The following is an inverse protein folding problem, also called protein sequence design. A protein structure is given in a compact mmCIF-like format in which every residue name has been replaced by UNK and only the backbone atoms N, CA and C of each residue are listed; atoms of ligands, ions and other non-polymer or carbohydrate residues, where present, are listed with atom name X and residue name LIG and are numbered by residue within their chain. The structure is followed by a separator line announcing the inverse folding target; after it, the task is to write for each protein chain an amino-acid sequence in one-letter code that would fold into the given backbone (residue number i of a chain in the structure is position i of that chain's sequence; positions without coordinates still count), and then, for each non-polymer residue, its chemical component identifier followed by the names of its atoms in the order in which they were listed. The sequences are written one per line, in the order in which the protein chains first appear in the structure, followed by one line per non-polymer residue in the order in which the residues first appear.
data_IF_292294234189
#
_entry.id   IF_292294234189
#
_cell.length_a   1.000
_cell.length_b   1.000
_cell.length_c   1.000
_cell.angle_alpha   90.00
_cell.angle_beta   90.00
_cell.angle_gamma   90.00
#
_symmetry.space_group_name_H-M   'P 1'
#
loop_
_entity.id
_entity.type
_entity.pdbx_description
1 polymer ?
#
# COMPACT_ATOMS: atom_id res chain seq x y z
N UNK A 1 7.91 12.90 10.74
CA UNK A 1 6.62 13.48 9.92
C UNK A 1 5.56 13.81 10.22
N UNK A 2 4.92 14.98 10.34
CA UNK A 2 3.66 15.43 11.59
C UNK A 2 2.40 15.27 10.60
N UNK A 3 2.01 14.18 10.74
CA UNK A 3 0.40 14.28 10.23
C UNK A 3 -1.03 13.99 11.44
N UNK A 4 -0.72 15.19 12.46
CA UNK A 4 -1.64 14.94 13.42
C UNK A 4 -2.83 15.60 12.43
N UNK A 5 -2.67 16.53 11.48
CA UNK A 5 -3.85 16.93 10.55
C UNK A 5 -4.65 15.92 10.63
N UNK A 6 -4.31 14.56 10.23
CA UNK A 6 -5.03 13.62 9.69
C UNK A 6 -5.72 12.65 11.03
N UNK A 7 -5.69 13.46 12.25
CA UNK A 7 -6.45 12.48 13.48
C UNK A 7 -7.48 12.41 13.32
N UNK A 8 -8.44 11.38 13.25
CA UNK A 8 -9.68 11.35 13.81
C UNK A 8 -10.15 12.51 14.51
N UNK A 9 -11.34 13.24 14.26
CA UNK A 9 -11.83 14.16 15.59
C UNK A 9 -12.88 13.43 15.88
N UNK A 10 -13.95 12.85 14.84
CA UNK A 10 -15.26 12.40 15.14
C UNK A 10 -15.49 11.43 14.31
N UNK A 11 -15.83 10.15 14.97
CA UNK A 11 -16.77 9.41 13.76
C UNK A 11 -18.29 8.99 14.35
N UNK A 12 -19.06 8.83 13.09
CA UNK A 12 -20.13 8.89 13.11
C UNK A 12 -21.07 7.91 12.24
N UNK A 13 -21.76 6.92 12.43
CA UNK A 13 -22.02 5.63 11.85
C UNK A 13 -23.38 5.23 11.62
N UNK A 14 -23.82 5.16 9.96
CA UNK A 14 -25.11 4.73 9.59
C UNK A 14 -24.95 3.13 9.77
N UNK A 15 -26.43 2.90 9.18
CA UNK A 15 -26.06 1.52 8.73
C UNK A 15 -25.56 0.93 7.43
N UNK A 16 -24.98 2.19 7.07
CA UNK A 16 -24.15 1.60 5.92
C UNK A 16 -22.73 2.09 5.72
N UNK A 17 -22.32 3.57 6.64
CA UNK A 17 -21.67 4.12 6.11
C UNK A 17 -20.62 4.33 7.56
N UNK A 18 -19.06 4.43 7.60
CA UNK A 18 -18.62 4.84 8.32
C UNK A 18 -18.18 6.27 8.17
N UNK A 19 -18.93 7.51 8.87
CA UNK A 19 -18.54 9.24 8.12
C UNK A 19 -17.28 9.61 9.38
N UNK A 20 -15.96 9.73 8.73
CA UNK A 20 -15.05 10.32 9.74
C UNK A 20 -14.58 11.54 9.12
N UNK A 21 -14.86 12.60 10.05
CA UNK A 21 -13.78 13.99 10.26
C UNK A 21 -12.43 13.99 10.99
N UNK A 22 -11.97 14.55 9.96
CA UNK A 22 -10.13 14.73 10.32
C UNK A 22 -9.69 16.26 11.10
N UNK A 23 -8.91 16.10 11.68
CA UNK A 23 -8.42 17.45 12.32
C UNK A 23 -8.05 18.34 11.05
N UNK A 24 -8.20 18.07 9.74
CA UNK A 24 -7.90 19.36 8.80
C UNK A 24 -9.20 19.60 8.32
N UNK A 25 -10.49 19.01 8.37
CA UNK A 25 -11.66 19.18 8.09
C UNK A 25 -12.25 18.41 6.67
N UNK A 26 -11.37 17.26 6.43
CA UNK A 26 -11.80 16.53 5.89
C UNK A 26 -12.40 15.75 5.96
N UNK A 27 -13.93 14.98 5.43
CA UNK A 27 -14.67 14.08 5.67
C UNK A 27 -14.60 13.20 5.01
N UNK A 28 -14.42 11.76 5.37
CA UNK A 28 -14.00 10.86 4.55
C UNK A 28 -15.50 9.44 4.75
N UNK A 29 -15.91 9.72 3.85
CA UNK A 29 -17.07 8.41 3.58
C UNK A 29 -16.60 7.15 3.28
N UNK A 30 -16.46 6.01 4.03
CA UNK A 30 -16.41 4.55 3.97
C UNK A 30 -17.56 3.45 4.19
N UNK A 31 -17.62 2.91 2.96
CA UNK A 31 -18.97 2.02 3.19
C UNK A 31 -18.45 0.87 4.45
N UNK A 32 -19.63 0.06 4.60
CA UNK A 32 -19.32 -0.78 5.82
C UNK A 32 -19.36 -2.26 5.06
N UNK A 33 -19.52 -2.20 3.83
CA UNK A 33 -19.34 -3.10 3.12
C UNK A 33 -17.81 -3.45 2.78
N UNK A 34 -16.90 -2.66 2.45
CA UNK A 34 -15.38 -2.41 2.40
C UNK A 34 -14.88 -3.10 3.49
N UNK A 35 -15.53 -3.38 4.85
CA UNK A 35 -14.86 -4.39 5.87
C UNK A 35 -15.41 -5.15 6.40
N UNK A 36 -14.82 -6.07 6.16
CA UNK A 36 -15.99 -8.08 6.13
C UNK A 36 -16.17 -7.80 7.60
N UNK A 37 -15.25 -7.61 8.68
CA UNK A 37 -15.64 -7.69 9.98
C UNK A 37 -17.10 -6.51 10.62
N UNK A 38 -17.15 -5.37 10.04
CA UNK A 38 -17.72 -4.54 10.06
C UNK A 38 -18.84 -4.60 9.78
N UNK A 39 -19.02 -5.55 8.55
CA UNK A 39 -20.42 -5.98 7.48
C UNK A 39 -21.32 -7.04 8.43
N UNK A 40 -20.12 -8.05 8.99
CA UNK A 40 -20.62 -9.01 9.84
C UNK A 40 -21.20 -8.50 11.04
N UNK A 41 -20.97 -7.42 11.85
CA UNK A 41 -21.02 -7.47 13.07
C UNK A 41 -22.39 -6.51 12.81
N UNK A 42 -23.22 -6.97 14.22
CA UNK A 42 -24.18 -6.20 14.39
C UNK A 42 -24.05 -5.09 14.61
N UNK A 43 -25.58 -3.82 14.42
CA UNK A 43 -25.42 -2.66 14.55
C UNK A 43 -24.94 -2.34 16.06
N UNK A 44 -25.50 -2.97 17.50
CA UNK A 44 -24.74 -2.74 18.63
C UNK A 44 -23.33 -2.84 19.30
N UNK A 45 -22.68 -3.47 18.06
CA UNK A 45 -21.25 -4.56 18.02
C UNK A 45 -20.74 -2.73 17.52
N UNK A 46 -21.09 -2.61 16.05
CA UNK A 46 -20.52 -0.99 15.06
C UNK A 46 -20.69 0.17 16.01
N UNK A 47 -21.45 0.25 17.42
CA UNK A 47 -21.54 1.39 18.41
C UNK A 47 -20.90 1.11 19.12
N UNK A 48 -20.22 0.29 19.60
CA UNK A 48 -18.91 0.12 20.49
C UNK A 48 -17.22 0.03 19.80
N UNK A 49 -17.23 1.46 19.48
CA UNK A 49 -15.58 2.10 18.79
C UNK A 49 -15.03 3.15 20.09
N UNK A 50 -13.18 2.85 19.45
CA UNK A 50 -12.90 3.19 20.43
C UNK A 50 -11.94 3.79 19.80
N UNK A 51 -11.19 5.07 19.58
CA UNK A 51 -10.13 5.51 18.67
C UNK A 51 -9.14 5.34 19.54
N UNK A 52 -7.68 5.00 18.66
CA UNK A 52 -6.61 4.56 19.02
C UNK A 52 -5.79 6.04 19.92
N UNK A 53 -4.83 5.76 20.82
CA UNK A 53 -3.98 6.48 21.19
C UNK A 53 -3.46 7.41 20.56
N UNK A 54 -2.77 7.17 19.63
CA UNK A 54 -2.31 8.23 18.99
C UNK A 54 -3.44 8.70 17.68
N UNK A 55 -4.64 8.66 17.58
CA UNK A 55 -5.13 8.93 16.79
C UNK A 55 -5.67 9.08 15.48
N UNK A 56 -5.00 7.99 14.97
CA UNK A 56 -5.16 7.72 13.89
C UNK A 56 -5.98 6.79 13.12
N UNK A 57 -6.56 5.01 14.24
CA UNK A 57 -6.96 4.04 13.98
C UNK A 57 -8.59 4.04 15.12
N UNK A 58 -9.18 3.30 14.67
CA UNK A 58 -10.12 2.82 15.31
C UNK A 58 -10.48 1.35 15.81
N UNK A 59 -10.69 1.07 16.71
CA UNK A 59 -10.82 -0.29 17.19
C UNK A 59 -12.44 -0.37 17.46
N UNK A 60 -13.36 -1.53 17.53
CA UNK A 60 -14.14 -1.98 17.54
C UNK A 60 -14.35 -3.67 18.63
N UNK A 61 -14.14 -3.30 20.01
CA UNK A 61 -13.80 -4.30 20.91
C UNK A 61 -14.43 -5.44 20.90
N UNK A 62 -15.71 -5.00 20.17
CA UNK A 62 -16.74 -5.70 20.44
C UNK A 62 -16.94 -7.06 19.34
N UNK A 63 -15.96 -6.39 17.87
CA UNK A 63 -15.63 -7.19 16.72
C UNK A 63 -14.34 -7.97 16.68
N UNK A 64 -13.51 -7.21 17.14
CA UNK A 64 -12.17 -8.01 17.42
C UNK A 64 -11.02 -7.21 18.33
N UNK A 65 -10.25 -7.91 18.85
CA UNK A 65 -8.81 -7.95 19.85
C UNK A 65 -8.62 -6.36 19.24
N UNK A 66 -8.41 -4.88 20.20
CA UNK A 66 -8.11 -3.48 19.75
C UNK A 66 -6.38 -4.16 19.45
N UNK A 67 -5.78 -3.37 18.70
CA UNK A 67 -4.63 -3.30 18.39
C UNK A 67 -4.20 -1.54 18.53
N UNK A 68 -2.88 -1.55 18.13
CA UNK A 68 -2.24 -0.12 18.46
C UNK A 68 -2.83 0.59 17.25
N UNK A 69 -2.79 0.41 16.15
CA UNK A 69 -2.85 0.95 14.72
C UNK A 69 -4.31 1.10 14.72
N UNK A 70 -5.19 -0.08 15.26
CA UNK A 70 -6.58 0.01 15.12
C UNK A 70 -7.01 -1.27 13.91
N UNK A 71 -7.96 -1.39 13.97
CA UNK A 71 -8.70 -2.17 13.03
C UNK A 71 -8.89 -1.52 11.61
N UNK A 72 -9.12 -0.44 12.12
CA UNK A 72 -9.02 0.52 10.92
C UNK A 72 -8.01 1.94 10.83
N UNK A 73 -7.11 2.29 10.37
CA UNK A 73 -6.17 3.23 10.28
C UNK A 73 -6.25 3.98 9.08
N UNK A 74 -6.34 5.02 9.41
CA UNK A 74 -6.68 6.25 8.29
C UNK A 74 -5.56 6.80 7.72
N UNK A 75 -4.35 6.94 7.77
CA UNK A 75 -3.60 7.01 7.12
C UNK A 75 -3.56 5.78 5.69
N UNK A 76 -3.40 4.40 6.10
CA UNK A 76 -3.69 3.78 5.09
C UNK A 76 -5.01 3.31 3.92
N UNK A 77 -5.79 3.91 5.14
CA UNK A 77 -7.11 4.00 3.66
C UNK A 77 -6.78 5.21 3.17
N UNK A 78 -5.97 6.80 3.33
CA UNK A 78 -6.24 7.30 2.60
C UNK A 78 -4.81 7.52 1.61
N UNK A 79 -4.18 6.41 1.90
CA UNK A 79 -3.64 6.27 1.19
C UNK A 79 -4.08 4.92 0.26
N UNK A 80 -4.25 4.13 0.40
CA UNK A 80 -5.24 3.10 -0.63
C UNK A 80 -6.14 4.03 -1.55
N UNK A 81 -6.68 5.17 -1.29
CA UNK A 81 -7.51 5.96 -1.83
C UNK A 81 -6.95 7.02 -2.72
N UNK A 82 -5.61 7.15 -2.63
CA UNK A 82 -4.92 8.16 -3.42
C UNK A 82 -4.01 6.90 -4.59
N UNK A 83 -3.73 6.16 -4.37
CA UNK A 83 -3.26 5.09 -5.38
C UNK A 83 -4.92 4.49 -6.17
N UNK A 84 -5.95 4.35 -5.82
CA UNK A 84 -7.17 4.08 -6.43
C UNK A 84 -7.30 5.22 -7.20
N UNK A 85 -7.35 6.39 -6.54
CA UNK A 85 -7.48 7.54 -7.84
C UNK A 85 -6.73 7.72 -9.29
N UNK A 86 -5.07 7.34 -8.48
CA UNK A 86 -4.92 7.44 -9.80
C UNK A 86 -5.01 6.17 -10.70
N UNK A 87 -5.46 4.99 -10.09
CA UNK A 87 -5.49 3.65 -11.22
C UNK A 87 -7.22 4.20 -11.69
N UNK A 88 -7.86 4.84 -11.06
CA UNK A 88 -9.70 5.22 -11.76
C UNK A 88 -9.20 5.85 -12.88
N UNK A 89 -7.81 7.15 -12.70
CA UNK A 89 -7.55 7.85 -13.89
C UNK A 89 -6.72 6.92 -15.04
N UNK A 90 -5.84 6.09 -14.73
CA UNK A 90 -5.42 4.85 -15.57
C UNK A 90 -6.14 4.15 -16.54
N UNK A 91 -7.52 3.64 -15.70
CA UNK A 91 -8.37 3.09 -16.47
C UNK A 91 -9.44 3.98 -18.15
N UNK A 92 -9.58 5.43 -17.22
CA UNK A 92 -10.15 6.51 -18.30
C UNK A 92 -9.42 6.52 -19.25
N UNK A 93 -8.16 6.52 -19.28
CA UNK A 93 -7.18 6.61 -19.83
C UNK A 93 -7.00 4.93 -21.56
N UNK A 94 -7.59 4.17 -20.54
CA UNK A 94 -7.27 3.00 -21.14
C UNK A 94 -5.81 2.37 -20.80
N UNK A 95 -5.78 2.33 -19.89
CA UNK A 95 -3.95 2.08 -19.77
C UNK A 95 -3.22 2.60 -20.01
N UNK A 96 -3.17 4.20 -20.73
CA UNK A 96 -2.09 4.45 -20.97
C UNK A 96 -1.37 5.27 -20.09
N UNK A 97 -0.22 4.62 -19.56
CA UNK A 97 0.61 4.86 -18.45
C UNK A 97 1.83 6.23 -19.01
N UNK A 98 1.92 6.41 -20.25
CA UNK A 98 2.76 7.48 -20.65
C UNK A 98 1.77 8.93 -20.54
N UNK A 99 0.42 8.83 -20.55
CA UNK A 99 -0.48 9.77 -20.68
C UNK A 99 -0.70 10.04 -19.17
N UNK A 100 -0.03 9.68 -17.84
CA UNK A 100 -0.24 10.35 -16.66
C UNK A 100 0.90 10.88 -16.20
N UNK A 101 0.61 11.56 -15.47
CA UNK A 101 1.94 12.79 -14.73
C UNK A 101 2.96 11.66 -14.17
N UNK A 102 4.36 11.90 -13.64
CA UNK A 102 4.99 11.01 -12.68
C UNK A 102 4.77 10.76 -11.55
N UNK A 103 4.13 12.02 -11.27
CA UNK A 103 3.55 11.23 -9.87
C UNK A 103 2.55 10.05 -9.61
N UNK A 104 1.45 9.98 -10.56
CA UNK A 104 0.22 9.21 -11.15
C UNK A 104 0.96 8.03 -11.05
N UNK A 105 1.92 7.96 -12.62
CA UNK A 105 2.91 6.38 -12.11
C UNK A 105 3.16 5.86 -11.32
N UNK A 106 3.97 6.75 -10.49
CA UNK A 106 4.76 6.41 -8.89
C UNK A 106 3.60 5.80 -8.15
N UNK A 107 2.67 6.54 -8.19
CA UNK A 107 1.59 5.84 -7.09
C UNK A 107 0.89 4.72 -7.57
N UNK A 108 0.92 4.51 -8.89
CA UNK A 108 0.61 2.62 -9.60
C UNK A 108 0.99 2.14 -9.21
N UNK A 109 2.45 2.39 -9.73
CA UNK A 109 3.47 1.15 -9.49
C UNK A 109 3.93 0.90 -8.06
N UNK A 110 3.44 1.98 -7.09
CA UNK A 110 3.82 1.52 -5.50
C UNK A 110 2.63 0.61 -5.35
N UNK A 111 2.10 0.96 -5.93
CA UNK A 111 -0.26 0.16 -5.33
C UNK A 111 0.06 -1.19 -6.12
N UNK A 112 0.87 -1.80 -7.30
CA UNK A 112 1.09 -3.31 -7.72
C UNK A 112 2.51 -3.30 -7.37
N UNK A 113 3.21 -2.65 -6.82
CA UNK A 113 4.36 -3.40 -6.16
C UNK A 113 3.82 -4.13 -4.63
N UNK A 114 3.03 -3.64 -3.95
CA UNK A 114 2.48 -3.55 -2.67
C UNK A 114 1.06 -4.71 -2.84
N UNK A 115 0.51 -4.81 -3.73
CA UNK A 115 -0.13 -5.85 -4.45
C UNK A 115 0.11 -7.34 -4.23
N UNK A 116 1.29 -7.26 -5.29
CA UNK A 116 2.08 -8.74 -5.23
C UNK A 116 3.05 -9.27 -4.65
N UNK A 117 3.91 -8.16 -4.15
CA UNK A 117 4.29 -8.23 -2.50
C UNK A 117 3.70 -8.93 -1.68
N UNK A 118 2.57 -8.56 -0.85
CA UNK A 118 1.69 -8.88 -0.25
C UNK A 118 1.12 -10.23 -0.36
N UNK A 119 0.35 -10.22 -2.02
CA UNK A 119 0.12 -11.72 -1.84
C UNK A 119 1.04 -13.04 -2.73
N UNK A 120 2.45 -12.57 -3.16
CA UNK A 120 3.15 -12.92 -3.70
C UNK A 120 4.60 -13.18 -4.08
N UNK A 121 5.01 -12.18 -3.37
CA UNK A 121 6.08 -11.74 -2.99
C UNK A 121 7.02 -11.15 -4.35
N UNK A 122 8.10 -10.89 -4.53
CA UNK A 122 8.92 -10.25 -5.77
C UNK A 122 8.63 -10.76 -6.95
N UNK A 123 8.60 -12.31 -7.29
CA UNK A 123 8.74 -13.27 -8.23
C UNK A 123 7.58 -12.81 -9.33
N UNK A 124 6.58 -12.70 -8.36
CA UNK A 124 4.88 -12.04 -9.18
C UNK A 124 5.15 -10.56 -9.78
N UNK A 125 5.56 -9.85 -8.78
CA UNK A 125 5.70 -8.19 -9.19
C UNK A 125 6.75 -8.00 -10.30
N UNK A 126 7.57 -8.88 -10.36
CA UNK A 126 8.76 -9.21 -11.63
C UNK A 126 7.99 -9.46 -12.80
N UNK A 127 7.22 -10.33 -13.00
CA UNK A 127 6.67 -11.34 -13.90
C UNK A 127 5.57 -10.53 -14.10
N UNK A 128 5.09 -9.97 -13.89
CA UNK A 128 3.66 -8.89 -14.17
C UNK A 128 4.36 -7.84 -14.81
N UNK A 129 4.64 -6.93 -14.43
CA UNK A 129 5.02 -5.68 -14.65
C UNK A 129 6.58 -5.35 -15.14
N UNK A 130 6.23 -4.36 -16.53
CA UNK A 130 7.61 -4.36 -17.25
C UNK A 130 8.46 -3.31 -15.84
N UNK A 131 9.87 -3.02 -17.14
CA UNK A 131 10.72 -2.61 -16.35
C UNK A 131 10.29 -0.70 -16.36
N UNK A 132 9.74 -0.36 -16.93
CA UNK A 132 9.08 0.45 -16.82
C UNK A 132 8.17 1.23 -15.41
N UNK A 133 7.19 0.03 -15.34
CA UNK A 133 6.46 0.34 -13.84
C UNK A 133 7.25 0.24 -12.65
N UNK A 134 8.62 -0.78 -12.74
CA UNK A 134 8.94 -1.37 -11.55
C UNK A 134 9.99 -0.05 -11.14
N UNK A 135 10.71 0.76 -12.79
CA UNK A 135 11.31 1.84 -12.17
C UNK A 135 10.43 3.13 -11.75
N UNK A 136 9.20 2.78 -11.59
CA UNK A 136 8.19 4.16 -11.38
C UNK A 136 8.23 3.84 -10.21
N UNK A 137 8.30 2.42 -9.79
CA UNK A 137 8.42 2.29 -7.98
C UNK A 137 9.38 2.52 -7.45
N UNK A 138 10.47 2.35 -7.74
CA UNK A 138 11.68 2.86 -7.43
C UNK A 138 11.65 3.81 -7.11
N UNK A 139 11.58 4.61 -8.14
CA UNK A 139 10.77 6.72 -8.33
C UNK A 139 10.35 7.05 -6.93
N UNK A 140 8.99 6.24 -6.99
CA UNK A 140 8.27 6.76 -6.07
C UNK A 140 8.90 6.10 -4.61
N UNK A 141 9.49 5.48 -4.39
CA UNK A 141 10.14 4.68 -3.04
C UNK A 141 10.96 6.27 -2.37
N UNK A 142 12.05 6.34 -3.53
CA UNK A 142 12.77 7.36 -3.49
C UNK A 142 11.83 8.88 -2.70
N UNK A 143 10.93 9.20 -3.62
CA UNK A 143 10.53 10.69 -3.35
C UNK A 143 9.63 10.93 -2.18
N UNK A 144 9.20 9.61 -1.77
CA UNK A 144 8.84 9.31 -0.43
C UNK A 144 9.61 9.47 0.63
N UNK A 145 10.88 8.93 0.26
CA UNK A 145 11.99 8.63 1.69
C UNK A 145 12.16 7.31 2.10
N UNK A 146 11.66 6.64 0.97
CA UNK A 146 11.61 5.39 1.99
C UNK A 146 12.46 4.21 1.76
N UNK A 147 14.11 4.80 1.93
CA UNK A 147 15.22 4.44 1.89
C UNK A 147 15.42 2.82 2.17
N UNK A 148 15.07 2.61 3.25
CA UNK A 148 14.89 0.87 3.10
C UNK A 148 14.47 0.04 2.35
N UNK A 149 13.04 0.34 2.23
CA UNK A 149 11.72 -0.12 1.42
C UNK A 149 12.93 -0.11 -0.03
N UNK A 150 13.64 1.42 -0.88
CA UNK A 150 13.90 1.21 -2.03
C UNK A 150 14.83 0.00 -2.30
N UNK A 151 15.80 0.14 -1.22
CA UNK A 151 17.44 -0.65 -1.29
C UNK A 151 16.69 -2.17 -1.24
N UNK A 152 15.49 -2.62 -0.44
CA UNK A 152 14.73 -3.74 -0.76
C UNK A 152 14.31 -4.26 -2.26
N UNK A 153 13.56 -3.32 -3.06
CA UNK A 153 13.38 -3.58 -3.95
C UNK A 153 14.19 -3.33 -5.30
N UNK A 154 15.33 -2.52 -4.85
CA UNK A 154 16.51 -2.90 -5.88
C UNK A 154 17.79 -3.81 -5.78
N UNK A 155 17.35 -4.46 -4.38
CA UNK A 155 17.91 -5.61 -4.35
C UNK A 155 17.39 -6.86 -4.67
N UNK A 156 16.38 -7.07 -5.17
CA UNK A 156 15.48 -8.23 -5.36
C UNK A 156 15.82 -7.64 -6.95
N UNK A 157 15.39 -6.59 -7.47
CA UNK A 157 15.92 -6.39 -8.91
C UNK A 157 16.96 -6.67 -9.50
N UNK A 158 18.05 -5.93 -8.87
CA UNK A 158 19.47 -6.96 -8.90
C UNK A 158 19.58 -8.03 -9.14
N UNK A 159 19.08 -9.02 -8.36
CA UNK A 159 19.19 -10.67 -8.11
C UNK A 159 18.35 -11.04 -9.45
N UNK A 160 17.07 -11.09 -9.84
CA UNK A 160 16.08 -10.96 -10.77
C UNK A 160 16.92 -10.43 -12.56
N UNK A 161 17.18 -9.50 -12.38
CA UNK A 161 17.65 -8.95 -13.73
C UNK A 161 18.74 -9.51 -14.09
N UNK A 162 19.77 -9.78 -13.44
CA UNK A 162 20.86 -10.44 -13.79
C UNK A 162 20.26 -12.36 -13.91
N UNK A 163 19.42 -12.83 -14.02
CA UNK A 163 19.05 -13.59 -13.97
C UNK A 163 18.47 -14.04 -15.18
N UNK A 164 17.38 -12.91 -15.51
CA UNK A 164 16.84 -12.60 -16.83
C UNK A 164 17.67 -12.42 -17.94
N UNK A 165 19.03 -12.07 -18.09
CA UNK A 165 19.99 -11.42 -18.93
C UNK A 165 20.29 -13.49 -19.65
N UNK A 166 19.94 -14.13 -18.60
CA UNK A 166 20.31 -15.68 -19.42
C UNK A 166 19.50 -15.67 -20.67
N UNK A 167 19.57 -15.73 -21.74
CA UNK A 167 18.30 -16.40 -23.14
C UNK A 167 17.76 -17.56 -22.90
N UNK A 168 18.54 -18.25 -22.32
CA UNK A 168 18.17 -19.76 -21.70
C UNK A 168 16.61 -19.66 -20.99
N UNK A 169 16.62 -18.71 -19.75
CA UNK A 169 15.60 -18.41 -19.01
C UNK A 169 14.02 -17.82 -19.79
N UNK A 170 13.43 -18.63 -20.11
CA UNK A 170 12.20 -17.79 -20.46
C UNK A 170 10.88 -17.60 -19.94
N UNK A 171 11.20 -18.06 -18.39
CA UNK A 171 10.06 -17.51 -17.79
C UNK A 171 10.50 -17.44 -16.10
N UNK A 172 9.54 -17.13 -14.92
CA UNK A 172 9.73 -16.36 -13.93
C UNK A 172 10.07 -17.77 -13.27
N UNK A 173 9.65 -18.72 -13.88
CA UNK A 173 9.90 -20.31 -12.97
C UNK A 173 11.05 -20.81 -13.72
N UNK A 174 11.94 -20.72 -14.42
CA UNK A 174 13.22 -20.91 -15.41
C UNK A 174 14.10 -19.96 -13.83
N UNK A 175 13.90 -18.92 -13.82
CA UNK A 175 14.33 -18.00 -13.17
C UNK A 175 14.74 -18.50 -11.56
N UNK A 176 13.60 -18.72 -11.35
CA UNK A 176 13.27 -19.05 -9.89
C UNK A 176 14.35 -20.99 -9.65
N UNK A 177 14.35 -21.25 -10.59
CA UNK A 177 14.78 -22.71 -10.32
C UNK A 177 16.14 -22.53 -10.70
N UNK A 178 16.53 -21.79 -11.80
CA UNK A 178 18.36 -21.55 -11.52
C UNK A 178 19.02 -20.56 -10.74
N UNK A 179 17.70 -20.28 -9.79
CA UNK A 179 18.27 -19.49 -8.37
C UNK A 179 19.63 -20.47 -7.35
N UNK A 180 20.54 -20.38 -7.18
CA UNK A 180 21.46 -20.96 -6.35
C UNK A 180 20.83 -20.37 -4.92
N UNK A 181 21.88 -20.97 -3.78
CA UNK A 181 21.22 -20.80 -2.28
C UNK A 181 21.88 -19.27 -2.07
N UNK A 182 22.58 -18.65 -2.29
CA UNK A 182 22.94 -17.38 -2.12
C UNK A 182 21.93 -16.48 -2.97
N UNK A 183 21.29 -16.81 -3.85
CA UNK A 183 20.55 -15.58 -4.54
C UNK A 183 19.06 -15.53 -3.58
N UNK A 184 18.52 -16.81 -3.28
CA UNK A 184 17.45 -17.57 -2.58
C UNK A 184 17.63 -17.01 -1.13
N UNK A 185 18.86 -16.67 -0.24
CA UNK A 185 18.98 -16.31 0.51
C UNK A 185 19.04 -14.39 0.43
N UNK A 186 19.34 -13.85 -0.66
CA UNK A 186 19.11 -12.58 -0.80
C UNK A 186 17.94 -12.29 -1.26
N UNK A 187 16.94 -12.80 -1.96
CA UNK A 187 15.54 -12.88 -1.79
C UNK A 187 14.75 -12.63 -0.43
N UNK A 188 15.14 -13.85 0.38
CA UNK A 188 14.21 -13.75 1.57
C UNK A 188 14.78 -12.63 2.48
N UNK A 189 16.35 -12.31 2.29
CA UNK A 189 16.87 -11.10 3.21
C UNK A 189 15.89 -10.39 2.74
N UNK A 190 15.86 -9.84 1.38
CA UNK A 190 15.11 -8.48 1.06
C UNK A 190 13.97 -8.08 0.70
N UNK A 191 12.96 -9.33 0.89
CA UNK A 191 11.84 -9.78 1.23
C UNK A 191 11.42 -8.87 2.38
N UNK A 192 12.11 -9.87 3.67
CA UNK A 192 11.80 -9.73 4.92
C UNK A 192 11.79 -7.88 5.54
N UNK A 193 13.28 -7.40 4.76
CA UNK A 193 13.25 -5.95 4.77
C UNK A 193 12.13 -5.14 4.38
N UNK A 194 11.77 -5.63 2.95
CA UNK A 194 9.99 -4.53 2.75
C UNK A 194 9.46 -4.95 3.59
N UNK A 195 8.65 -6.40 4.13
CA UNK A 195 7.93 -6.67 4.66
C UNK A 195 7.71 -5.95 6.01
N UNK A 196 9.10 -5.49 6.51
CA UNK A 196 9.47 -4.88 8.03
C UNK A 196 9.17 -3.34 8.13
N UNK A 197 9.21 -2.71 6.52
CA UNK A 197 9.24 -1.79 6.75
C UNK A 197 8.05 -1.11 5.58
N UNK A 198 7.03 -1.96 5.36
CA UNK A 198 5.94 -2.07 4.41
C UNK A 198 5.05 -1.07 5.10
N UNK A 199 4.46 -1.10 6.21
CA UNK A 199 3.96 -0.47 7.37
C UNK A 199 3.90 1.05 7.56
N UNK A 200 5.08 1.42 6.83
CA UNK A 200 5.85 3.26 7.09
C UNK A 200 5.20 4.17 5.85
N UNK A 201 4.62 3.24 4.49
CA UNK A 201 4.80 3.61 3.48
C UNK A 201 3.88 4.80 3.53
N UNK A 202 2.63 4.13 4.11
CA UNK A 202 1.21 5.10 3.97
C UNK A 202 1.45 6.33 4.26
N UNK A 203 2.03 6.07 5.54
CA UNK A 203 2.47 7.73 6.18
C UNK A 203 3.64 8.64 5.46
N UNK A 204 4.77 7.95 4.73
CA UNK A 204 6.02 8.47 4.41
C UNK A 204 4.75 8.76 2.86
N UNK A 205 4.31 8.30 2.03
CA UNK A 205 3.93 8.68 1.20
C UNK A 205 2.66 9.93 1.07
N UNK A 206 1.80 9.83 2.14
CA UNK A 206 0.90 10.90 2.28
C UNK A 206 1.73 12.37 2.71
N UNK A 207 2.68 12.00 3.20
CA UNK A 207 3.93 12.88 3.86
C UNK A 207 4.14 13.74 2.06
N UNK A 208 4.26 12.83 1.19
CA UNK A 208 5.16 13.55 0.11
C UNK A 208 3.93 14.04 -1.09
N UNK A 209 2.99 12.81 -1.13
CA UNK A 209 2.26 13.44 -2.84
C UNK A 209 0.98 14.22 -1.48
N UNK A 210 0.38 14.29 -0.68
CA UNK A 210 -0.88 14.76 0.05
C UNK A 210 -1.73 13.76 -0.30
N UNK A 211 -2.96 14.49 0.34
CA UNK A 211 -4.15 13.57 0.75
C UNK A 211 -5.40 14.58 -0.57
N UNK A 212 -5.83 13.97 -1.11
CA UNK A 212 -6.87 14.64 -2.35
C UNK A 212 -7.43 15.71 -1.11
N UNK A 213 -7.28 17.00 -2.25
CA UNK A 213 -8.26 17.65 -1.83
C UNK A 213 -10.03 17.31 -2.06
N UNK A 214 -10.44 17.37 -1.32
CA UNK A 214 -12.68 17.49 -0.95
C UNK A 214 -12.66 17.92 -2.54
#
# INVERSE_FOLDING_TARGET
MDLTHLRIRRLELDDTRLLFTLANGIRIDEPIQAHRLLLKASPPQRAQWQITEDGFGVNWPAVAPPTPEGLLNMPELLWRRRAARAQAKLTQLRGRMDALSPGERELIALARLDADMNESGYARYFDRWDAATRSDAVRGLAAMGAVQARQAIEGLGAVFERLEEDPNLLSIEDILDAMNDTDRQRVDGWEEVYYRRSAELARLGLTHYGVDKA
#
